data_IF_055648512528
#
_entry.id   IF_055648512528
#
_cell.length_a   1.000
_cell.length_b   1.000
_cell.length_c   1.000
_cell.angle_alpha   90.00
_cell.angle_beta   90.00
_cell.angle_gamma   90.00
#
_symmetry.space_group_name_H-M   'P 1'
#
loop_
_entity.id
_entity.type
_entity.pdbx_description
1 polymer ?
#
# COMPACT_ATOMS: atom_id res chain seq x y z
N UNK A 1 -29.37 7.12 -8.04
CA UNK A 1 -29.60 6.01 -8.47
C UNK A 1 -29.07 4.86 -7.24
N UNK A 2 -30.17 3.78 -6.55
CA UNK A 2 -29.75 3.74 -5.74
C UNK A 2 -29.41 1.52 -5.66
N UNK A 3 -29.25 1.22 -5.22
CA UNK A 3 -28.65 -0.18 -4.63
C UNK A 3 -29.33 -1.40 -6.09
N UNK A 4 -29.97 -1.07 -6.58
CA UNK A 4 -30.61 -2.23 -7.65
C UNK A 4 -29.91 -1.82 -8.90
N UNK A 5 -28.87 -1.02 -9.05
CA UNK A 5 -28.55 -0.62 -10.60
C UNK A 5 -27.03 -0.87 -10.57
N UNK A 6 -26.50 -1.64 -9.61
CA UNK A 6 -24.77 -2.61 -9.87
C UNK A 6 -25.25 -3.78 -10.54
N UNK A 7 -24.44 -4.27 -10.86
CA UNK A 7 -24.81 -5.56 -11.86
C UNK A 7 -24.44 -6.65 -10.12
N UNK A 8 -25.15 -7.18 -9.91
CA UNK A 8 -25.31 -7.85 -8.40
C UNK A 8 -23.97 -8.78 -8.60
N UNK A 9 -23.65 -9.33 -9.83
CA UNK A 9 -23.05 -10.60 -10.04
C UNK A 9 -21.55 -9.67 -9.52
N UNK A 10 -21.21 -8.31 -9.79
CA UNK A 10 -19.89 -7.88 -9.84
C UNK A 10 -19.68 -7.68 -8.10
N UNK A 11 -20.73 -7.21 -7.21
CA UNK A 11 -20.45 -6.81 -5.87
C UNK A 11 -20.26 -8.08 -5.45
N UNK A 12 -20.74 -9.32 -6.01
CA UNK A 12 -20.98 -10.58 -5.13
C UNK A 12 -19.06 -11.25 -5.21
N UNK A 13 -18.89 -10.95 -6.98
CA UNK A 13 -17.79 -11.82 -7.34
C UNK A 13 -16.47 -10.90 -6.20
N UNK A 14 -16.39 -9.65 -6.36
CA UNK A 14 -15.15 -8.49 -5.85
C UNK A 14 -15.57 -9.07 -4.06
N UNK A 15 -16.36 -9.30 -3.17
CA UNK A 15 -16.63 -9.59 -2.24
C UNK A 15 -16.38 -11.05 -2.03
N UNK A 16 -16.63 -11.69 -2.56
CA UNK A 16 -16.16 -13.28 -2.61
C UNK A 16 -14.63 -13.04 -3.11
N UNK A 17 -14.15 -12.76 -4.05
CA UNK A 17 -12.74 -12.63 -3.83
C UNK A 17 -11.97 -11.98 -2.96
N UNK A 18 -12.26 -11.05 -2.16
CA UNK A 18 -11.58 -10.60 -1.27
C UNK A 18 -11.59 -11.22 0.14
N UNK A 19 -13.01 -12.25 0.36
CA UNK A 19 -12.80 -13.22 1.33
C UNK A 19 -12.33 -14.31 1.06
N UNK A 20 -12.44 -14.52 0.08
CA UNK A 20 -11.53 -15.81 -0.17
C UNK A 20 -10.05 -15.97 -0.45
N UNK A 21 -9.30 -14.30 -0.67
CA UNK A 21 -7.92 -14.15 -0.49
C UNK A 21 -7.49 -14.16 0.91
N UNK A 22 -8.03 -13.45 1.87
CA UNK A 22 -8.49 -13.54 3.34
C UNK A 22 -8.03 -14.67 4.03
N UNK A 23 -9.25 -15.38 3.49
CA UNK A 23 -8.76 -16.75 4.26
C UNK A 23 -8.08 -18.31 3.61
N UNK A 24 -6.99 -17.69 2.29
CA UNK A 24 -6.08 -17.94 1.96
C UNK A 24 -4.65 -17.54 2.73
N UNK A 25 -4.50 -16.29 3.35
CA UNK A 25 -3.32 -15.89 3.59
C UNK A 25 -2.74 -16.44 5.03
N UNK A 26 -2.84 -17.52 5.41
CA UNK A 26 -2.27 -18.52 6.39
C UNK A 26 -0.73 -18.98 6.28
N UNK A 27 -0.04 -18.29 6.87
CA UNK A 27 1.46 -18.64 6.59
C UNK A 27 1.65 -19.67 7.63
N UNK A 28 2.59 -20.62 7.71
CA UNK A 28 3.12 -21.52 8.31
C UNK A 28 4.37 -21.32 9.05
N UNK A 29 4.18 -21.43 9.94
CA UNK A 29 6.12 -21.08 10.83
C UNK A 29 5.90 -22.60 11.53
N UNK A 30 6.94 -23.81 10.75
CA UNK A 30 7.12 -24.64 11.28
C UNK A 30 5.53 -25.70 11.88
N UNK A 31 4.91 -25.82 12.69
CA UNK A 31 3.54 -26.76 13.03
C UNK A 31 2.20 -25.64 13.45
N UNK A 32 2.92 -24.50 13.64
CA UNK A 32 1.99 -23.67 14.11
C UNK A 32 1.53 -22.11 12.85
N UNK A 33 0.13 -21.95 12.76
CA UNK A 33 -0.27 -21.38 12.05
C UNK A 33 0.08 -19.68 12.85
N UNK A 34 0.94 -19.06 11.48
CA UNK A 34 0.61 -17.86 12.20
C UNK A 34 0.02 -16.72 11.22
N UNK A 35 -1.05 -15.55 12.13
CA UNK A 35 -1.56 -14.66 11.53
C UNK A 35 -0.97 -13.34 10.68
N UNK A 36 -1.08 -13.39 9.02
CA UNK A 36 -0.61 -12.08 9.08
C UNK A 36 -1.73 -10.67 9.50
N UNK A 37 -0.59 -9.91 9.46
CA UNK A 37 -1.31 -8.25 9.81
C UNK A 37 -0.67 -7.96 8.20
N UNK A 38 -0.20 -7.68 7.62
CA UNK A 38 0.21 -6.87 6.18
C UNK A 38 0.80 -7.55 5.08
N UNK A 39 0.47 -7.48 4.04
CA UNK A 39 0.90 -7.81 2.79
C UNK A 39 1.64 -6.60 1.83
N UNK A 40 2.42 -7.10 1.29
CA UNK A 40 2.94 -6.27 0.39
C UNK A 40 3.70 -7.24 -1.34
N UNK A 41 2.86 -7.04 -2.30
CA UNK A 41 2.89 -7.94 -3.28
C UNK A 41 4.61 -7.31 -4.30
N UNK A 42 5.17 -8.29 -4.90
CA UNK A 42 5.80 -7.54 -6.17
C UNK A 42 6.31 -9.04 -7.03
N UNK A 43 5.36 -8.75 -8.13
CA UNK A 43 5.97 -9.51 -9.31
C UNK A 43 5.94 -10.96 -9.44
N UNK A 44 4.50 -11.63 -8.06
CA UNK A 44 4.14 -12.40 -7.53
C UNK A 44 5.12 -13.05 -6.14
N UNK A 45 5.86 -12.79 -5.43
CA UNK A 45 6.09 -12.34 -4.43
C UNK A 45 5.32 -11.60 -3.44
N UNK A 46 5.18 -12.06 -1.82
CA UNK A 46 4.73 -11.59 -1.12
C UNK A 46 5.36 -11.15 0.01
N UNK A 47 5.31 -10.27 0.63
CA UNK A 47 6.27 -10.20 1.51
C UNK A 47 4.73 -10.07 2.78
N UNK A 48 4.87 -10.41 3.92
CA UNK A 48 4.09 -10.66 4.98
C UNK A 48 4.69 -9.79 5.95
N UNK A 49 3.88 -9.24 7.36
CA UNK A 49 4.15 -8.89 8.42
C UNK A 49 3.26 -9.92 9.31
N UNK A 50 3.92 -10.24 10.13
CA UNK A 50 2.91 -11.46 11.28
C UNK A 50 2.50 -10.25 12.36
N UNK A 51 1.17 -10.34 13.10
CA UNK A 51 1.11 -10.06 14.51
C UNK A 51 2.10 -9.46 15.34
N UNK A 52 3.14 -10.48 15.40
CA UNK A 52 4.00 -10.25 16.29
C UNK A 52 5.74 -9.83 15.71
N UNK A 53 5.24 -8.91 14.61
CA UNK A 53 5.89 -7.85 13.58
C UNK A 53 7.29 -9.10 12.85
N UNK A 54 7.13 -10.45 13.16
CA UNK A 54 7.88 -11.15 12.41
C UNK A 54 7.24 -10.97 10.58
N UNK A 55 8.72 -11.14 9.97
CA UNK A 55 8.77 -10.99 8.12
C UNK A 55 8.56 -12.08 7.73
N UNK A 56 7.90 -12.43 6.97
CA UNK A 56 7.97 -14.15 6.00
C UNK A 56 7.71 -13.33 4.45
N UNK A 57 8.50 -14.01 3.75
CA UNK A 57 8.32 -13.44 2.34
C UNK A 57 8.15 -15.17 1.99
N UNK A 58 6.72 -14.87 1.07
CA UNK A 58 6.19 -15.74 0.06
C UNK A 58 5.93 -16.44 -1.00
N UNK A 59 6.21 -17.08 -2.12
CA UNK A 59 5.74 -17.13 -3.12
C UNK A 59 4.35 -18.57 -2.77
N UNK A 60 3.02 -18.29 -3.29
CA UNK A 60 1.99 -18.67 -2.92
C UNK A 60 2.18 -19.59 -4.65
N UNK A 61 2.45 -19.16 -5.60
CA UNK A 61 2.76 -20.37 -6.58
C UNK A 61 3.68 -21.77 -6.54
N UNK A 62 4.57 -21.11 -5.78
CA UNK A 62 6.20 -22.49 -5.34
C UNK A 62 6.05 -23.15 -4.43
N UNK A 63 4.56 -22.40 -3.24
CA UNK A 63 4.80 -22.89 -2.04
C UNK A 63 6.12 -22.59 -0.85
N UNK A 64 6.61 -21.69 -1.65
CA UNK A 64 8.01 -21.24 -0.76
C UNK A 64 8.34 -20.46 -0.26
N UNK A 65 8.49 -20.52 0.88
CA UNK A 65 8.42 -19.16 2.50
C UNK A 65 9.98 -19.02 2.69
N UNK A 66 10.42 -18.24 3.34
CA UNK A 66 11.22 -17.55 4.11
C UNK A 66 11.02 -16.68 4.95
N UNK A 67 11.36 -16.93 6.17
CA UNK A 67 11.60 -15.93 7.07
C UNK A 67 12.81 -15.34 7.56
N UNK A 68 12.40 -13.54 7.71
CA UNK A 68 13.12 -12.74 7.89
C UNK A 68 13.33 -12.50 9.16
N UNK A 69 14.94 -12.78 9.50
CA UNK A 69 15.22 -12.13 10.93
C UNK A 69 15.13 -10.88 10.75
N UNK A 70 14.87 -9.76 11.54
CA UNK A 70 15.04 -8.37 11.91
C UNK A 70 16.38 -7.82 11.83
N UNK A 71 16.91 -6.88 11.75
CA UNK A 71 18.10 -6.60 11.85
C UNK A 71 18.71 -6.39 13.39
N UNK A 72 19.90 -7.07 13.47
CA UNK A 72 20.32 -6.83 15.14
C UNK A 72 20.23 -5.31 15.92
N UNK A 73 20.04 -4.06 14.63
CA UNK A 73 20.53 -3.17 14.93
C UNK A 73 19.18 -2.28 15.59
N UNK A 74 18.31 -2.57 15.18
CA UNK A 74 16.78 -1.74 15.03
C UNK A 74 16.07 -2.33 16.71
N UNK A 75 16.91 -2.58 17.88
CA UNK A 75 15.95 -2.97 18.87
C UNK A 75 14.80 -2.34 19.82
N UNK A 76 14.31 -1.08 19.07
CA UNK A 76 12.83 -0.30 19.90
C UNK A 76 11.67 -0.36 18.91
N UNK A 77 11.70 -0.54 17.64
CA UNK A 77 10.89 -0.39 17.18
C UNK A 77 10.74 -1.34 15.42
N UNK A 78 10.15 -2.25 15.67
CA UNK A 78 9.40 -3.21 14.75
C UNK A 78 8.04 -2.53 14.50
N UNK A 79 6.85 -1.85 15.51
CA UNK A 79 5.67 -1.31 15.11
C UNK A 79 5.59 -0.42 14.20
N UNK A 80 6.79 0.58 14.04
CA UNK A 80 6.70 1.26 13.62
C UNK A 80 7.36 1.61 12.02
N UNK A 81 7.54 0.23 11.43
CA UNK A 81 8.53 -0.10 10.76
C UNK A 81 7.28 -0.34 9.01
N UNK A 82 7.50 0.76 8.14
CA UNK A 82 7.36 0.59 6.76
C UNK A 82 8.42 -0.04 6.31
N UNK A 83 7.57 -0.84 5.00
CA UNK A 83 8.18 -1.75 4.28
C UNK A 83 8.02 -1.48 2.62
N UNK A 84 8.99 -1.64 1.76
CA UNK A 84 8.67 -1.69 0.23
C UNK A 84 9.29 -3.17 -0.06
N UNK A 85 8.90 -3.58 -1.25
CA UNK A 85 9.40 -5.35 -1.52
C UNK A 85 9.45 -4.69 -3.02
N UNK A 86 10.82 -4.80 -3.74
CA UNK A 86 11.39 -4.71 -5.39
C UNK A 86 12.36 -5.40 -5.35
N UNK A 87 12.94 -5.30 -6.72
CA UNK A 87 14.21 -6.19 -7.00
C UNK A 87 15.44 -5.23 -7.88
N UNK A 88 16.34 -4.94 -7.60
CA UNK A 88 17.01 -5.34 -8.57
C UNK A 88 17.78 -5.73 -9.65
N UNK A 89 18.00 -5.50 -11.30
CA UNK A 89 18.18 -6.25 -12.29
C UNK A 89 19.61 -6.51 -12.12
N UNK A 90 20.26 -8.30 -11.25
CA UNK A 90 21.60 -8.05 -11.77
C UNK A 90 21.87 -9.66 -12.53
N UNK A 91 22.92 -8.99 -13.61
CA UNK A 91 23.68 -10.06 -14.87
C UNK A 91 22.19 -11.18 -14.85
N UNK A 92 21.31 -10.78 -15.17
CA UNK A 92 20.20 -11.68 -16.18
C UNK A 92 19.06 -12.34 -14.82
N UNK A 93 19.27 -12.14 -13.53
CA UNK A 93 18.30 -12.64 -12.98
C UNK A 93 17.58 -11.13 -11.64
N UNK A 94 16.81 -10.99 -11.25
CA UNK A 94 16.22 -10.36 -9.81
C UNK A 94 16.78 -10.44 -9.04
N UNK A 95 17.41 -9.54 -8.52
CA UNK A 95 18.24 -9.50 -7.17
C UNK A 95 16.77 -9.25 -6.21
N UNK A 96 15.81 -9.60 -5.23
CA UNK A 96 14.61 -9.18 -4.80
C UNK A 96 15.81 -8.48 -3.49
N UNK A 97 14.89 -7.65 -3.03
CA UNK A 97 15.48 -6.78 -1.92
C UNK A 97 14.48 -6.27 -0.72
N UNK A 98 14.56 -6.38 0.35
CA UNK A 98 13.64 -5.45 1.34
C UNK A 98 14.09 -4.33 1.84
N UNK A 99 13.42 -2.92 1.32
CA UNK A 99 13.34 -1.89 2.14
C UNK A 99 12.18 -1.63 3.16
N UNK A 100 13.52 -1.49 4.65
CA UNK A 100 12.43 -1.40 5.97
C UNK A 100 13.30 0.22 6.08
N UNK A 101 12.05 0.78 6.28
CA UNK A 101 12.03 2.07 6.77
C UNK A 101 11.24 2.66 8.30
N UNK A 102 12.20 3.60 9.25
CA UNK A 102 11.11 3.44 10.68
C UNK A 102 11.77 4.70 10.81
N UNK A 103 10.43 5.32 12.31
CA UNK A 103 10.64 6.65 12.84
C UNK A 103 10.70 6.60 14.15
N UNK A 104 11.65 7.95 14.84
CA UNK A 104 11.36 7.46 16.77
C UNK A 104 10.48 7.89 16.69
N UNK A 105 9.10 8.14 16.26
CA UNK A 105 8.12 8.19 17.09
C UNK A 105 7.89 9.41 17.40
N UNK A 106 9.36 10.61 17.34
CA UNK A 106 8.62 11.92 17.75
C UNK A 106 7.99 12.99 17.04
N UNK A 107 7.21 13.65 17.42
CA UNK A 107 6.06 13.72 16.73
C UNK A 107 6.26 15.08 15.78
N UNK A 108 6.69 14.85 14.61
CA UNK A 108 6.26 15.51 13.03
C UNK A 108 7.85 15.65 12.65
N UNK A 109 8.93 14.28 12.45
CA UNK A 109 10.37 14.32 12.38
C UNK A 109 10.37 12.86 11.42
N UNK A 110 11.45 13.05 10.46
CA UNK A 110 11.91 12.13 9.35
C UNK A 110 12.24 10.72 9.76
N UNK A 111 12.01 10.43 8.37
CA UNK A 111 12.76 8.70 8.37
C UNK A 111 14.12 8.64 8.79
N UNK A 112 13.93 8.25 9.87
CA UNK A 112 15.39 8.03 10.66
C UNK A 112 16.58 6.96 10.41
N UNK A 113 16.37 6.02 9.99
CA UNK A 113 16.83 5.31 9.41
C UNK A 113 16.41 4.11 8.16
N UNK A 114 17.19 3.73 7.22
CA UNK A 114 17.00 2.97 6.13
C UNK A 114 18.03 1.43 6.32
N UNK A 115 16.93 0.60 6.26
CA UNK A 115 17.62 -0.61 6.07
C UNK A 115 17.31 -1.37 5.03
N UNK A 116 18.72 -1.96 3.96
CA UNK A 116 17.73 -2.94 3.10
C UNK A 116 18.22 -4.59 3.12
N UNK A 117 17.22 -4.91 3.01
CA UNK A 117 17.95 -6.89 2.91
C UNK A 117 17.97 -7.14 1.95
N UNK A 118 19.06 -7.59 1.48
CA UNK A 118 19.30 -8.39 0.48
C UNK A 118 19.24 -9.96 0.47
N UNK A 119 18.45 -10.75 -0.75
CA UNK A 119 17.92 -11.95 -0.83
C UNK A 119 19.48 -12.42 -0.86
N UNK A 120 19.74 -12.02 -1.48
CA UNK A 120 21.30 -13.21 -2.75
C UNK A 120 22.18 -13.34 -1.11
N UNK A 121 22.62 -12.49 -0.55
CA UNK A 121 23.49 -12.02 0.65
C UNK A 121 23.00 -12.75 1.65
N UNK A 122 21.69 -12.82 2.06
CA UNK A 122 20.83 -13.43 3.41
C UNK A 122 21.26 -12.38 4.33
N UNK A 123 21.49 -11.21 4.71
CA UNK A 123 21.65 -10.38 5.58
C UNK A 123 21.00 -8.86 5.39
N UNK A 124 20.71 -7.92 6.44
CA UNK A 124 20.32 -7.15 6.16
C UNK A 124 21.79 -5.95 5.95
N UNK A 125 21.76 -4.86 6.01
CA UNK A 125 23.25 -3.41 5.97
C UNK A 125 22.16 -2.32 5.61
N UNK A 126 22.74 -1.06 6.30
CA UNK A 126 22.30 -0.05 7.12
C UNK A 126 22.35 0.92 5.93
N UNK A 127 21.31 1.61 5.01
CA UNK A 127 21.69 2.48 3.97
C UNK A 127 21.86 3.98 4.45
N UNK A 128 23.23 4.60 4.39
CA UNK A 128 23.73 5.77 4.86
C UNK A 128 23.17 6.77 4.08
N UNK A 129 23.24 8.06 3.95
CA UNK A 129 23.06 9.14 3.09
C UNK A 129 21.80 9.63 2.14
N UNK A 130 20.83 9.37 3.26
CA UNK A 130 18.95 9.58 2.19
C UNK A 130 18.90 11.12 3.12
N UNK A 131 19.30 12.34 2.63
CA UNK A 131 18.87 13.96 3.24
C UNK A 131 17.40 13.38 2.81
N UNK A 132 16.42 13.06 4.19
CA UNK A 132 14.99 12.83 4.01
C UNK A 132 14.05 14.03 4.61
N UNK A 133 14.13 15.12 3.70
CA UNK A 133 12.93 15.70 3.94
C UNK A 133 11.23 15.51 3.86
N UNK A 134 11.54 13.97 4.12
CA UNK A 134 10.23 14.18 3.67
C UNK A 134 9.38 12.95 4.73
N UNK A 135 8.17 12.79 4.62
CA UNK A 135 7.52 11.46 5.90
C UNK A 135 6.45 11.02 5.18
N UNK A 136 6.81 9.40 5.03
CA UNK A 136 6.25 8.49 4.51
C UNK A 136 4.95 8.46 5.51
N UNK A 137 3.74 8.02 4.27
CA UNK A 137 2.28 8.21 4.71
C UNK A 137 1.79 6.38 4.87
N UNK A 138 2.52 5.63 3.63
CA UNK A 138 2.18 4.12 3.35
C UNK A 138 3.44 3.54 3.35
N UNK A 139 2.57 2.15 3.39
CA UNK A 139 4.06 1.30 2.73
C UNK A 139 4.11 1.26 1.75
N UNK A 140 5.33 0.56 0.89
CA UNK A 140 5.46 1.16 -0.80
C UNK A 140 4.82 -0.03 -1.23
N UNK A 141 4.48 0.22 -1.90
CA UNK A 141 3.66 -0.35 -3.32
C UNK A 141 4.73 -0.49 -4.93
N UNK A 142 4.54 -2.33 -4.97
CA UNK A 142 5.81 -2.29 -5.95
C UNK A 142 5.24 -2.25 -7.33
N UNK A 143 6.32 -1.67 -8.09
CA UNK A 143 5.60 -1.63 -10.29
C UNK A 143 7.20 -1.64 -10.38
N UNK A 144 6.94 -2.79 -11.46
CA UNK A 144 7.93 -3.35 -12.38
C UNK A 144 9.38 -3.23 -11.13
N UNK A 145 9.71 -3.63 -10.29
CA UNK A 145 10.40 -4.06 -9.45
C UNK A 145 11.03 -2.75 -8.12
N UNK A 146 10.56 -1.63 -8.62
CA UNK A 146 10.77 -0.48 -8.01
C UNK A 146 9.66 -0.37 -7.12
N UNK A 147 9.77 0.37 -5.70
CA UNK A 147 9.02 0.87 -4.76
C UNK A 147 8.43 2.38 -5.15
N UNK A 148 7.02 2.61 -4.90
CA UNK A 148 6.46 3.77 -5.01
C UNK A 148 5.46 3.67 -3.48
N UNK A 149 5.22 5.08 -3.00
CA UNK A 149 4.69 5.72 -1.75
C UNK A 149 4.15 7.51 -1.89
N UNK A 150 3.19 7.35 -0.98
CA UNK A 150 3.09 8.91 -0.62
C UNK A 150 3.45 9.28 0.10
N UNK A 151 4.33 10.50 0.01
CA UNK A 151 4.84 11.38 0.91
C UNK A 151 4.74 12.91 1.63
N UNK A 152 4.55 13.21 2.49
CA UNK A 152 4.45 14.90 2.41
C UNK A 152 6.16 15.08 2.93
N UNK A 153 5.71 16.62 2.09
CA UNK A 153 7.00 17.34 2.49
C UNK A 153 7.76 17.55 3.95
N UNK A 154 8.69 17.53 4.89
CA UNK A 154 8.82 17.55 5.81
C UNK A 154 8.99 19.15 6.00
N UNK A 155 9.19 19.93 5.17
CA UNK A 155 9.46 21.33 5.36
C UNK A 155 7.85 22.04 4.79
N UNK A 156 7.04 21.44 4.04
CA UNK A 156 5.80 21.67 4.14
C UNK A 156 4.76 20.83 3.62
N UNK A 157 4.46 20.25 5.17
CA UNK A 157 3.46 19.35 5.07
C UNK A 157 2.35 19.31 4.43
N UNK A 158 2.01 20.73 3.76
CA UNK A 158 0.66 20.47 2.89
C UNK A 158 0.85 20.11 1.08
N UNK A 159 2.42 20.05 0.92
CA UNK A 159 3.02 19.35 -0.46
C UNK A 159 3.41 17.71 -0.26
N UNK A 160 2.14 16.71 -1.19
CA UNK A 160 2.33 15.61 -1.09
C UNK A 160 3.10 15.34 -2.23
N UNK A 161 3.59 13.95 -2.48
CA UNK A 161 4.58 13.42 -3.83
C UNK A 161 4.34 12.39 -3.50
N UNK A 162 4.45 11.72 -4.74
CA UNK A 162 4.86 10.45 -4.95
C UNK A 162 6.30 9.89 -4.60
N UNK A 163 7.01 9.27 -3.76
CA UNK A 163 8.20 9.01 -3.91
C UNK A 163 8.54 7.86 -4.47
N UNK A 164 9.03 7.33 -5.29
CA UNK A 164 9.88 6.53 -6.14
C UNK A 164 11.20 5.66 -5.43
N UNK A 165 11.87 4.28 -5.15
CA UNK A 165 12.58 3.96 -4.54
C UNK A 165 13.25 3.12 -5.19
N UNK A 166 14.24 3.34 -6.00
CA UNK A 166 14.88 2.38 -7.00
C UNK A 166 15.71 1.25 -6.69
N UNK A 167 14.96 0.03 -6.78
CA UNK A 167 15.95 -1.05 -6.03
C UNK A 167 17.12 -1.12 -7.00
N UNK A 168 17.50 -0.84 -8.32
CA UNK A 168 18.95 -1.33 -8.60
C UNK A 168 19.94 -0.16 -8.26
N UNK A 169 19.42 1.59 -8.16
CA UNK A 169 19.93 2.53 -7.87
C UNK A 169 20.55 2.90 -6.48
N UNK A 170 19.58 2.21 -5.29
CA UNK A 170 19.06 2.03 -4.04
C UNK A 170 18.98 3.72 -3.96
N UNK A 171 18.04 4.47 -4.43
CA UNK A 171 17.94 5.57 -4.31
C UNK A 171 16.74 6.43 -4.26
N UNK A 172 15.82 7.25 -3.54
CA UNK A 172 14.53 7.62 -3.38
C UNK A 172 14.46 9.14 -4.58
N UNK A 173 13.48 9.54 -5.88
CA UNK A 173 13.39 10.36 -6.06
C UNK A 173 11.93 10.48 -5.84
N UNK A 174 11.28 12.03 -5.92
CA UNK A 174 10.19 12.23 -5.82
C UNK A 174 9.47 12.87 -7.60
N UNK A 175 8.49 12.35 -7.42
CA UNK A 175 7.37 12.51 -8.38
C UNK A 175 6.64 13.62 -8.46
N UNK A 176 5.99 14.40 -9.54
CA UNK A 176 5.11 15.38 -8.95
C UNK A 176 3.98 14.74 -8.99
N UNK A 177 2.58 14.81 -8.05
CA UNK A 177 1.68 14.26 -8.81
C UNK A 177 0.73 15.68 -9.20
N UNK A 178 -0.23 15.18 -9.79
CA UNK A 178 -1.21 16.20 -10.36
C UNK A 178 -1.36 17.41 -9.48
N UNK A 179 -2.03 18.59 -10.38
CA UNK A 179 -1.53 20.07 -9.69
C UNK A 179 -2.90 20.29 -8.61
N UNK A 180 -3.81 18.87 -8.70
CA UNK A 180 -5.49 19.25 -7.63
C UNK A 180 -5.36 17.70 -6.88
N UNK A 181 -4.05 17.09 -6.50
CA UNK A 181 -4.05 16.25 -5.50
C UNK A 181 -3.93 17.03 -4.10
N UNK A 182 -4.98 17.46 -3.67
CA UNK A 182 -5.20 17.92 -2.62
C UNK A 182 -5.23 16.89 -0.99
N UNK A 183 -4.86 17.07 -0.13
CA UNK A 183 -5.03 16.34 0.97
C UNK A 183 -6.11 17.38 1.61
N UNK A 184 -7.52 16.75 1.45
CA UNK A 184 -8.87 16.93 2.33
C UNK A 184 -8.30 17.00 3.97
N UNK A 185 -7.46 17.68 4.29
CA UNK A 185 -7.45 17.07 5.54
C UNK A 185 -7.87 18.01 6.72
N UNK A 186 -7.94 19.27 6.09
CA UNK A 186 -8.05 20.75 6.89
C UNK A 186 -9.66 21.08 7.17
N UNK A 187 -10.64 20.80 7.71
CA UNK A 187 -11.65 21.73 8.43
C UNK A 187 -12.87 21.96 7.14
N UNK A 188 -12.59 21.86 6.08
CA UNK A 188 -14.19 21.91 5.15
C UNK A 188 -15.29 21.18 5.18
N UNK A 189 -15.85 21.23 5.91
CA UNK A 189 -17.54 20.84 5.19
C UNK A 189 -17.72 20.94 4.07
N UNK A 190 -17.23 20.22 3.54
CA UNK A 190 -17.65 20.48 1.50
C UNK A 190 -19.16 19.77 1.51
N UNK A 191 -20.05 20.28 1.64
CA UNK A 191 -20.83 20.14 0.78
C UNK A 191 -21.09 19.77 -1.08
N UNK A 192 -20.91 18.78 -1.28
CA UNK A 192 -20.28 17.76 -2.53
C UNK A 192 -19.16 18.44 -2.99
N UNK A 193 -18.08 17.80 -3.35
CA UNK A 193 -16.47 18.07 -3.83
C UNK A 193 -16.88 17.15 -5.39
N UNK A 194 -16.43 18.03 -6.39
CA UNK A 194 -15.83 17.29 -7.47
C UNK A 194 -14.15 16.90 -6.82
N UNK A 195 -14.04 15.40 -7.57
CA UNK A 195 -13.04 15.03 -7.64
C UNK A 195 -12.31 14.79 -9.07
N UNK A 196 -11.14 15.07 -9.25
CA UNK A 196 -10.92 14.44 -10.27
C UNK A 196 -9.90 13.46 -10.29
N UNK A 197 -9.61 12.00 -11.31
CA UNK A 197 -9.56 10.82 -10.65
C UNK A 197 -8.38 10.83 -11.78
N UNK A 198 -7.14 10.52 -11.40
CA UNK A 198 -6.19 10.98 -12.61
C UNK A 198 -5.21 9.59 -12.32
N UNK A 199 -4.62 8.79 -13.72
CA UNK A 199 -4.21 7.81 -14.03
C UNK A 199 -2.76 7.94 -14.59
N UNK A 200 -1.68 6.40 -14.54
CA UNK A 200 -1.17 7.21 -15.49
C UNK A 200 -0.78 5.87 -16.12
N UNK A 201 -0.03 5.49 -16.89
CA UNK A 201 0.31 4.26 -17.72
C UNK A 201 2.08 4.58 -17.85
N UNK A 202 2.74 5.72 -17.91
CA UNK A 202 3.98 6.05 -18.20
C UNK A 202 4.30 7.00 -16.60
N UNK A 203 5.08 5.64 -15.85
CA UNK A 203 5.67 5.98 -15.03
C UNK A 203 7.46 5.12 -14.97
N UNK A 204 8.23 6.04 -14.50
CA UNK A 204 9.54 5.29 -13.97
C UNK A 204 10.15 5.69 -12.85
N UNK A 205 10.98 5.67 -12.49
CA UNK A 205 11.79 5.99 -11.13
C UNK A 205 11.96 7.45 -10.95
N UNK A 206 11.98 8.21 -12.01
CA UNK A 206 12.28 9.97 -12.07
C UNK A 206 10.91 10.91 -12.67
N UNK A 207 10.38 10.21 -13.68
CA UNK A 207 9.21 10.65 -13.83
C UNK A 207 8.07 10.22 -14.35
N UNK A 208 7.20 10.86 -13.79
CA UNK A 208 5.66 10.18 -14.19
C UNK A 208 5.04 11.71 -14.69
N UNK A 209 3.79 10.99 -16.26
CA UNK A 209 3.38 11.62 -16.94
C UNK A 209 1.13 11.16 -16.26
N UNK A 210 0.81 12.15 -15.97
CA UNK A 210 -0.74 11.96 -15.45
C UNK A 210 -1.61 12.49 -16.54
N UNK A 211 -2.84 11.46 -16.42
CA UNK A 211 -3.83 11.78 -17.33
C UNK A 211 -4.68 11.73 -16.81
N UNK A 212 -5.98 13.16 -16.44
CA UNK A 212 -7.30 12.95 -16.06
C UNK A 212 -7.68 11.81 -16.65
N UNK A 213 -8.45 10.84 -15.86
CA UNK A 213 -9.03 9.76 -16.11
C UNK A 213 -10.71 10.36 -16.33
N UNK A 214 -11.48 10.36 -15.10
CA UNK A 214 -12.54 11.32 -15.21
C UNK A 214 -12.85 11.88 -13.84
N UNK A 215 -14.10 12.89 -13.54
CA UNK A 215 -14.52 13.54 -12.54
C UNK A 215 -15.51 12.54 -12.10
N UNK A 216 -15.32 12.53 -10.99
CA UNK A 216 -16.93 11.99 -9.72
C UNK A 216 -17.30 13.09 -9.03
N UNK A 217 -18.50 13.32 -8.53
CA UNK A 217 -19.05 13.67 -7.46
C UNK A 217 -19.11 13.12 -5.98
N UNK A 218 -18.57 13.70 -5.31
CA UNK A 218 -18.11 12.99 -4.36
C UNK A 218 -19.02 14.15 -3.28
N UNK A 219 -19.68 13.12 -2.61
CA UNK A 219 -20.01 13.76 -0.96
C UNK A 219 -19.74 12.74 0.00
N UNK A 220 -18.60 13.91 0.34
CA UNK A 220 -17.75 13.99 1.57
C UNK A 220 -18.84 14.09 3.09
N UNK A 221 -19.18 12.28 2.99
CA UNK A 221 -20.33 12.52 4.80
C UNK A 221 -18.92 11.70 5.85
N UNK A 222 -17.60 11.43 4.93
CA UNK A 222 -16.24 11.42 6.06
C UNK A 222 -15.50 12.30 6.06
N UNK A 223 -15.02 12.95 6.80
CA UNK A 223 -13.67 13.57 7.04
C UNK A 223 -12.18 13.32 6.45
N UNK A 224 -12.04 11.97 6.10
CA UNK A 224 -10.62 11.53 5.56
C UNK A 224 -11.31 10.43 4.28
N UNK A 225 -10.47 10.37 3.17
CA UNK A 225 -10.24 9.31 2.38
C UNK A 225 -8.65 8.68 3.29
N UNK A 226 -8.57 7.91 3.71
CA UNK A 226 -7.40 7.10 4.24
C UNK A 226 -6.41 7.08 3.23
N UNK A 227 -5.25 7.10 3.09
CA UNK A 227 -4.36 6.83 2.19
C UNK A 227 -4.05 5.53 1.44
N UNK A 228 -5.00 4.44 2.16
CA UNK A 228 -4.66 2.94 2.28
C UNK A 228 -6.24 2.37 1.96
N UNK A 229 -6.11 2.81 0.56
CA UNK A 229 -7.10 2.37 -0.35
C UNK A 229 -6.80 1.11 -1.54
N UNK A 230 -6.89 0.13 -1.62
CA UNK A 230 -7.18 -0.71 -2.61
C UNK A 230 -8.05 -0.77 -3.67
N UNK A 231 -7.74 -0.24 -5.11
CA UNK A 231 -8.45 0.08 -5.87
C UNK A 231 -8.42 -0.87 -7.10
N UNK A 232 -9.85 -1.02 -7.99
CA UNK A 232 -10.08 -1.77 -8.94
C UNK A 232 -10.18 -0.93 -9.92
N UNK A 233 -9.86 -0.57 -11.50
CA UNK A 233 -10.17 0.36 -12.49
C UNK A 233 -11.21 -0.32 -13.10
N UNK A 234 -11.97 -0.29 -14.08
CA UNK A 234 -13.38 -0.59 -15.10
C UNK A 234 -12.82 0.80 -16.10
N UNK A 235 -11.72 0.28 -16.74
CA UNK A 235 -11.15 1.26 -18.02
C UNK A 235 -12.10 2.32 -18.90
N UNK A 236 -12.86 0.58 -19.49
CA UNK A 236 -13.88 0.87 -20.13
C UNK A 236 -15.41 1.56 -19.59
N UNK A 237 -15.83 1.84 -18.46
CA UNK A 237 -16.76 2.02 -18.03
C UNK A 237 -16.26 2.93 -17.59
N UNK A 238 -15.10 3.69 -17.18
CA UNK A 238 -14.96 4.78 -16.17
C UNK A 238 -15.53 4.95 -14.69
N UNK A 239 -15.13 3.41 -14.06
CA UNK A 239 -15.41 3.12 -12.95
C UNK A 239 -14.34 2.44 -12.21
N UNK A 240 -14.19 3.04 -10.50
CA UNK A 240 -13.43 2.51 -9.72
C UNK A 240 -14.04 1.66 -8.73
N UNK A 241 -13.37 1.16 -7.82
CA UNK A 241 -13.66 0.38 -6.74
C UNK A 241 -12.78 0.76 -6.33
N UNK A 242 -12.84 0.91 -4.94
CA UNK A 242 -12.21 0.84 -3.57
C UNK A 242 -12.57 0.51 -2.35
N UNK A 243 -11.23 -0.28 -1.98
CA UNK A 243 -11.84 -0.91 -0.61
C UNK A 243 -10.73 -0.40 0.48
N UNK A 244 -11.33 0.18 1.47
CA UNK A 244 -10.63 0.34 2.85
C UNK A 244 -11.04 -0.42 4.13
N UNK A 245 -9.73 -0.68 4.71
CA UNK A 245 -9.97 -1.63 5.92
C UNK A 245 -10.06 -0.56 6.97
N UNK A 246 -11.23 -0.51 7.65
CA UNK A 246 -10.95 0.36 8.91
C UNK A 246 -10.07 0.46 10.14
N UNK A 247 -9.86 1.58 10.24
CA UNK A 247 -8.34 1.37 11.61
C UNK A 247 -9.41 1.98 12.61
N UNK A 248 -10.57 2.30 12.50
CA UNK A 248 -11.34 3.22 13.81
C UNK A 248 -11.84 2.45 14.63
N UNK A 249 -11.95 2.40 15.89
CA UNK A 249 -13.19 1.49 16.84
C UNK A 249 -14.74 1.68 16.03
N UNK A 250 -15.51 0.37 16.24
CA UNK A 250 -16.89 0.80 15.88
C UNK A 250 -17.20 0.87 13.69
N UNK A 251 -16.38 0.67 13.51
CA UNK A 251 -16.17 1.09 12.02
C UNK A 251 -15.91 -0.38 11.13
N UNK A 252 -17.00 -0.55 10.10
CA UNK A 252 -16.80 -2.08 9.34
C UNK A 252 -15.67 -1.40 8.06
N UNK A 253 -15.31 -2.76 7.37
CA UNK A 253 -14.79 -2.19 6.39
C UNK A 253 -15.47 -1.81 5.51
N UNK A 254 -14.98 -0.75 4.30
CA UNK A 254 -15.34 -0.18 3.62
C UNK A 254 -15.71 -0.53 2.16
N UNK A 255 -16.43 -0.69 1.34
CA UNK A 255 -16.34 -0.81 0.00
C UNK A 255 -16.85 0.36 -0.88
N UNK A 256 -16.39 1.13 -1.15
CA UNK A 256 -16.79 2.56 -2.04
C UNK A 256 -16.49 2.35 -3.66
N UNK A 257 -17.82 2.86 -4.63
CA UNK A 257 -17.86 2.46 -6.01
C UNK A 257 -17.89 4.21 -6.61
N UNK A 258 -17.37 4.51 -7.50
CA UNK A 258 -16.79 5.85 -8.00
C UNK A 258 -17.51 5.82 -9.89
N UNK A 259 -17.87 6.27 -10.47
CA UNK A 259 -17.82 6.67 -11.74
C UNK A 259 -18.29 7.93 -12.37
N UNK A 260 -17.90 8.23 -13.56
CA UNK A 260 -18.09 9.63 -14.34
C UNK A 260 -19.92 9.77 -14.04
N UNK A 261 -20.41 8.93 -14.64
CA UNK A 261 -21.90 9.81 -14.46
C UNK A 261 -23.03 8.56 -13.50
N UNK A 262 -22.03 8.18 -12.06
CA UNK A 262 -22.36 7.50 -10.74
C UNK A 262 -22.09 8.08 -9.76
N UNK A 263 -23.82 8.21 -8.74
CA UNK A 263 -23.35 8.70 -7.73
C UNK A 263 -22.39 7.53 -6.70
N UNK A 264 -21.67 8.47 -5.99
CA UNK A 264 -20.75 7.61 -4.84
C UNK A 264 -21.52 6.75 -4.03
N UNK A 265 -20.79 5.33 -4.16
CA UNK A 265 -21.86 4.59 -3.23
C UNK A 265 -20.67 4.31 -2.25
N UNK A 266 -21.13 3.79 -1.55
CA UNK A 266 -20.63 3.22 0.25
C UNK A 266 -21.19 1.96 0.51
N UNK A 267 -20.67 1.63 0.70
CA UNK A 267 -20.96 -0.73 1.37
C UNK A 267 -19.90 -1.15 2.72
N UNK A 268 -20.49 -1.03 3.48
CA UNK A 268 -20.03 -1.68 5.01
C UNK A 268 -20.43 -3.15 4.77
N UNK A 269 -18.63 -3.76 5.03
CA UNK A 269 -18.79 -5.22 5.58
C UNK A 269 -18.18 -6.03 5.94
N UNK A 270 -17.52 -6.66 6.18
CA UNK A 270 -16.91 -7.64 7.47
C UNK A 270 -17.29 -7.48 8.64
N UNK A 271 -16.54 -8.72 9.73
CA UNK A 271 -16.97 -8.18 11.35
C UNK A 271 -15.57 -7.01 11.74
N UNK A 272 -16.05 -6.47 12.95
CA UNK A 272 -15.31 -5.54 13.26
C UNK A 272 -14.26 -5.66 13.92
N UNK A 273 -13.10 -5.18 13.55
CA UNK A 273 -11.49 -5.53 13.89
C UNK A 273 -11.66 -5.28 15.49
N UNK A 274 -10.92 -5.95 16.27
CA UNK A 274 -10.48 -5.64 17.67
C UNK A 274 -9.23 -4.66 17.18
N UNK A 275 -8.84 -3.58 18.36
CA UNK A 275 -8.34 -2.54 18.01
C UNK A 275 -7.49 -2.79 18.52
N UNK A 276 -6.27 -2.12 17.57
CA UNK A 276 -4.61 -2.33 18.05
C UNK A 276 -4.09 -0.68 18.06
N UNK A 277 -4.41 0.02 19.17
CA UNK A 277 -3.95 1.36 18.97
C UNK A 277 -2.30 1.35 18.64
N UNK A 278 -1.57 0.62 18.52
CA UNK A 278 -0.12 0.70 17.82
C UNK A 278 -0.03 0.43 16.30
N UNK A 279 -1.02 0.06 15.57
CA UNK A 279 -0.95 -0.24 14.61
C UNK A 279 -1.88 1.20 13.81
N UNK A 280 -0.90 2.14 13.37
CA UNK A 280 -1.08 3.03 11.90
C UNK A 280 -0.86 2.38 10.60
N UNK A 281 -1.18 1.23 10.99
CA UNK A 281 -1.30 0.18 9.81
C UNK A 281 -2.54 -0.11 8.90
N UNK A 282 -2.82 0.72 7.59
CA UNK A 282 -3.58 0.15 6.96
C UNK A 282 -3.64 -0.96 6.34
N UNK A 283 -4.15 -2.23 6.31
CA UNK A 283 -3.91 -2.98 5.74
C UNK A 283 -4.62 -3.10 3.94
N UNK A 284 -4.18 -3.29 3.07
CA UNK A 284 -4.58 -3.32 1.56
C UNK A 284 -5.01 -4.51 1.71
N UNK A 285 -6.33 -4.35 0.72
CA UNK A 285 -6.70 -5.19 0.24
C UNK A 285 -6.12 -5.91 -1.39
N UNK A 286 -5.53 -7.21 -1.22
CA UNK A 286 -4.75 -7.69 -2.40
C UNK A 286 -6.18 -7.98 -3.63
N UNK A 287 -5.81 -7.36 -4.77
CA UNK A 287 -7.24 -7.50 -5.66
C UNK A 287 -6.18 -8.03 -7.33
N UNK A 288 -5.24 -7.56 -7.08
CA UNK A 288 -4.22 -7.93 -8.72
C UNK A 288 -2.84 -8.85 -8.07
N UNK A 289 -3.08 -9.61 -7.52
CA UNK A 289 -1.87 -11.10 -7.33
C UNK A 289 -1.91 -11.77 -8.37
N UNK A 290 -0.44 -11.57 -9.00
CA UNK A 290 -0.16 -11.85 -9.93
C UNK A 290 0.77 -13.81 -10.38
N UNK A 291 0.45 -14.79 -10.01
CA UNK A 291 1.21 -15.95 -9.77
C UNK A 291 2.73 -16.13 -10.66
N UNK A 292 3.84 -15.99 -9.98
CA UNK A 292 4.91 -16.23 -10.24
C UNK A 292 5.54 -17.40 -9.84
N UNK A 293 7.16 -18.17 -10.62
CA UNK A 293 7.58 -19.27 -10.35
C UNK A 293 8.91 -19.12 -10.21
N UNK A 294 9.00 -17.74 -9.89
CA UNK A 294 10.08 -17.28 -8.76
C UNK A 294 10.43 -17.43 -7.88
N UNK A 295 11.86 -18.38 -8.02
CA UNK A 295 12.45 -18.60 -6.70
C UNK A 295 13.49 -17.75 -6.15
N UNK A 296 14.03 -17.42 -4.74
CA UNK A 296 14.47 -16.22 -4.04
C UNK A 296 15.48 -16.93 -2.88
#
# INVERSE_FOLDING_TARGET
>A
MAMSDLPRDLLEDILYRIQALQAKLKVHREADQVDVSEIFHCDGLLLCTTKDYSLVVWNPCTGQTRWIQHSHAAYPRKEESMFFLGYGNNKSCRSYKILRCWDDGTLFDQVVEFEIYDFSSDSWRVLNNFNCNFVLLVNGMSLKGNGYCLALDNMNHDKLYLLSFDFTTERFERLCLPRRATLIGTSARCRASKVDVWMTNKIDTKQVVWSKFFTVDVYMRRYFFSFCVSFVIDKEKKMAVGCEKSNRHEEKNLVYIVGEDREYTEIHFGERPEFNPCVISCEPFIFDYVPSLVQF
#
